data_IF_844102191656
#
_entry.id   IF_844102191656
#
_cell.length_a   1.000
_cell.length_b   1.000
_cell.length_c   1.000
_cell.angle_alpha   90.00
_cell.angle_beta   90.00
_cell.angle_gamma   90.00
#
_symmetry.space_group_name_H-M   'P 1'
#
loop_
_entity.id
_entity.type
_entity.pdbx_description
1 polymer ?
#
# COMPACT_ATOMS: atom_id res chain seq x y z
N UNK A 1 48.81 -31.93 2.12
CA UNK A 1 48.28 -30.81 3.16
C UNK A 1 48.19 -29.32 2.18
N UNK A 2 47.06 -28.69 1.57
CA UNK A 2 46.82 -27.86 0.70
C UNK A 2 45.29 -27.75 1.64
N UNK A 3 45.39 -26.68 2.49
CA UNK A 3 44.07 -26.14 2.68
C UNK A 3 43.19 -25.43 1.55
N UNK A 4 42.35 -25.65 1.26
CA UNK A 4 41.46 -24.86 0.03
C UNK A 4 40.76 -23.89 0.98
N UNK A 5 40.84 -22.79 0.75
CA UNK A 5 39.40 -21.95 2.02
C UNK A 5 38.17 -21.96 0.95
N UNK A 6 37.17 -22.53 1.93
CA UNK A 6 36.02 -22.27 1.48
C UNK A 6 35.83 -20.93 1.12
N UNK A 7 34.83 -20.73 0.27
CA UNK A 7 34.05 -19.61 -0.13
C UNK A 7 33.08 -19.37 0.37
N UNK A 8 32.62 -18.51 1.36
CA UNK A 8 31.51 -18.64 2.34
C UNK A 8 30.94 -17.89 1.28
N UNK A 9 30.20 -17.66 0.67
CA UNK A 9 28.90 -17.08 -0.19
C UNK A 9 27.70 -16.63 1.03
N UNK A 10 28.19 -15.71 2.11
CA UNK A 10 27.34 -14.85 2.55
C UNK A 10 26.50 -13.67 1.88
N UNK A 11 25.75 -14.39 0.94
CA UNK A 11 24.91 -13.01 0.34
C UNK A 11 24.02 -12.42 0.78
N UNK A 12 24.33 -11.37 1.40
CA UNK A 12 23.75 -9.94 2.55
C UNK A 12 22.55 -10.00 1.34
N UNK A 13 21.32 -9.85 1.41
CA UNK A 13 19.88 -9.82 1.14
C UNK A 13 19.98 -7.81 0.56
N UNK A 14 19.60 -7.69 -0.02
CA UNK A 14 19.20 -6.12 -0.72
C UNK A 14 17.77 -5.87 0.82
N UNK A 15 18.23 -4.50 0.79
CA UNK A 15 17.20 -3.87 1.86
C UNK A 15 15.49 -4.50 1.49
N UNK A 16 15.35 -4.04 0.03
CA UNK A 16 13.81 -5.23 -0.51
C UNK A 16 13.73 -6.74 -0.47
N UNK A 17 14.99 -7.18 -0.65
CA UNK A 17 14.65 -8.45 0.04
C UNK A 17 14.33 -9.00 1.13
N UNK A 18 15.33 -7.96 2.23
CA UNK A 18 14.93 -7.95 3.38
C UNK A 18 13.28 -7.82 4.12
N UNK A 19 13.03 -6.54 3.43
CA UNK A 19 11.88 -6.35 3.85
C UNK A 19 10.54 -7.52 3.41
N UNK A 20 11.04 -8.11 2.09
CA UNK A 20 9.61 -9.09 1.65
C UNK A 20 9.70 -10.28 2.78
N UNK A 21 10.95 -11.09 3.42
CA UNK A 21 11.28 -11.60 4.18
C UNK A 21 10.41 -11.50 5.41
N UNK A 22 10.56 -9.94 5.89
CA UNK A 22 9.80 -9.33 7.39
C UNK A 22 8.39 -9.88 7.14
N UNK A 23 8.10 -9.30 5.77
CA UNK A 23 6.70 -9.10 5.82
C UNK A 23 5.50 -10.36 5.57
N UNK A 24 6.79 -11.57 4.81
CA UNK A 24 6.60 -13.36 5.15
C UNK A 24 6.71 -13.52 6.43
N UNK A 25 6.95 -13.29 7.39
CA UNK A 25 7.25 -13.49 8.69
C UNK A 25 5.94 -12.75 9.52
N UNK A 26 5.34 -11.69 9.09
CA UNK A 26 3.97 -10.94 9.88
C UNK A 26 4.52 -9.56 10.40
N UNK A 27 5.61 -9.40 9.84
CA UNK A 27 6.27 -7.74 9.94
C UNK A 27 5.62 -6.63 9.45
N UNK A 28 6.14 -5.95 10.21
CA UNK A 28 5.22 -4.70 9.37
C UNK A 28 6.76 -3.55 9.49
N UNK A 29 6.45 -3.44 7.60
CA UNK A 29 7.91 -2.69 6.58
C UNK A 29 7.05 -1.15 6.53
N UNK A 30 8.20 -0.29 6.95
CA UNK A 30 8.31 0.73 6.16
C UNK A 30 9.12 0.98 5.37
N UNK A 31 8.59 1.42 4.00
CA UNK A 31 9.37 1.61 2.63
C UNK A 31 8.51 2.92 1.83
N UNK A 32 9.70 3.64 0.97
CA UNK A 32 9.07 5.04 0.02
C UNK A 32 8.22 4.64 -0.84
N UNK A 33 6.97 5.12 -1.22
CA UNK A 33 6.13 5.35 -2.49
C UNK A 33 6.42 6.55 -3.33
N UNK A 34 5.46 6.89 -4.22
CA UNK A 34 5.74 7.71 -4.99
C UNK A 34 5.14 9.22 -4.43
N UNK A 35 4.91 9.20 -3.22
CA UNK A 35 3.98 9.98 -2.26
C UNK A 35 5.34 10.36 -0.92
N UNK A 36 4.64 9.59 -0.66
CA UNK A 36 5.07 9.42 1.30
C UNK A 36 6.00 7.97 1.71
N UNK A 37 6.13 8.36 2.88
CA UNK A 37 6.59 6.69 3.30
C UNK A 37 5.05 5.38 3.24
N UNK A 38 5.11 4.38 3.32
CA UNK A 38 3.88 3.86 3.20
C UNK A 38 3.87 2.62 4.72
N UNK A 39 3.52 2.19 5.10
CA UNK A 39 3.55 1.08 5.97
C UNK A 39 2.69 -0.17 4.87
N UNK A 40 3.78 -1.35 5.07
CA UNK A 40 3.55 -2.19 4.53
C UNK A 40 3.03 -3.15 5.42
N UNK A 41 2.10 -4.41 5.12
CA UNK A 41 2.17 -5.32 6.05
C UNK A 41 0.86 -6.10 5.17
N UNK A 42 0.66 -7.45 5.13
CA UNK A 42 0.29 -8.48 4.76
C UNK A 42 -1.07 -8.09 5.35
N UNK A 43 -2.01 -8.53 3.81
CA UNK A 43 -3.55 -7.77 4.21
C UNK A 43 -4.34 -9.20 4.77
N UNK A 44 -3.39 -10.56 4.58
CA UNK A 44 -3.98 -11.95 5.50
C UNK A 44 -3.96 -12.06 6.30
N UNK A 45 -3.28 -11.26 7.42
CA UNK A 45 -2.83 -11.61 8.61
C UNK A 45 -3.34 -10.76 9.53
N UNK A 46 -4.31 -10.80 10.10
CA UNK A 46 -4.97 -10.06 11.28
C UNK A 46 -4.52 -9.58 11.84
N UNK A 47 -3.22 -10.74 13.01
CA UNK A 47 -2.54 -10.11 14.14
C UNK A 47 -1.78 -8.64 13.34
N UNK A 48 -1.21 -8.87 12.34
CA UNK A 48 -0.54 -7.76 11.73
C UNK A 48 -1.38 -6.68 11.64
N UNK A 49 -2.24 -6.82 11.05
CA UNK A 49 -3.30 -5.77 10.69
C UNK A 49 -3.76 -5.00 12.03
N UNK A 50 -4.28 -5.64 12.92
CA UNK A 50 -5.13 -5.10 14.25
C UNK A 50 -3.32 -4.71 14.89
N UNK A 51 -2.03 -4.73 14.65
CA UNK A 51 -0.99 -4.02 15.26
C UNK A 51 -1.13 -3.03 14.31
N UNK A 52 -0.40 -2.96 13.18
CA UNK A 52 -0.85 -1.40 12.16
C UNK A 52 -2.04 -0.65 12.69
N UNK A 53 -2.79 -1.16 13.01
CA UNK A 53 -4.49 -0.50 13.21
C UNK A 53 -3.55 0.27 14.75
N UNK A 54 -3.32 -0.35 15.88
CA UNK A 54 -3.21 0.04 17.15
C UNK A 54 -1.94 1.12 17.28
N UNK A 55 -0.88 0.77 15.86
CA UNK A 55 0.39 1.42 15.57
C UNK A 55 -0.05 3.22 15.40
N UNK A 56 -0.96 3.02 14.18
CA UNK A 56 -1.10 4.64 13.58
C UNK A 56 -2.65 4.78 14.56
N UNK A 57 -3.05 4.36 15.55
CA UNK A 57 -4.59 4.73 16.09
C UNK A 57 -5.68 4.77 15.32
N UNK A 58 -6.06 4.39 14.30
CA UNK A 58 -6.78 3.50 13.75
C UNK A 58 -8.21 3.33 14.63
N UNK A 59 -9.29 3.49 14.44
CA UNK A 59 -10.71 2.99 15.00
C UNK A 59 -11.13 1.64 13.79
N UNK A 60 -11.51 0.68 14.48
CA UNK A 60 -11.57 -0.47 14.23
C UNK A 60 -11.95 -0.42 12.22
N UNK A 61 -12.65 0.10 12.06
CA UNK A 61 -13.78 0.68 10.69
C UNK A 61 -12.94 1.56 9.77
N UNK A 62 -11.92 2.19 10.42
CA UNK A 62 -10.91 3.05 9.36
C UNK A 62 -10.78 2.32 8.16
N UNK A 63 -10.83 2.75 6.75
CA UNK A 63 -9.72 1.98 6.02
C UNK A 63 -8.89 1.95 5.86
N UNK A 64 -8.18 1.10 5.19
CA UNK A 64 -7.01 0.63 5.00
C UNK A 64 -6.60 0.77 3.08
N UNK A 65 -5.35 1.78 2.97
CA UNK A 65 -5.25 1.32 1.73
C UNK A 65 -4.21 0.53 1.47
N UNK A 66 -4.87 -0.48 -0.04
CA UNK A 66 -4.02 -1.66 -0.76
C UNK A 66 -2.84 -1.56 -1.44
N UNK A 67 -2.23 -1.99 -1.80
CA UNK A 67 -1.38 -1.89 -2.81
C UNK A 67 -0.79 -3.68 -3.32
N UNK A 68 -1.44 -3.65 -4.60
CA UNK A 68 -1.24 -5.15 -5.52
C UNK A 68 -0.25 -5.23 -6.37
N UNK A 69 0.92 -6.11 -6.53
CA UNK A 69 1.45 -6.13 -7.42
C UNK A 69 1.34 -5.84 -9.54
N UNK A 70 0.16 -6.40 -9.39
CA UNK A 70 -0.58 -6.55 -10.45
C UNK A 70 -2.21 -5.94 -10.78
N UNK A 71 -2.81 -5.78 -12.14
CA UNK A 71 -4.06 -6.00 -12.10
C UNK A 71 -5.02 -6.86 -12.07
N UNK A 72 -4.14 -8.36 -12.21
CA UNK A 72 -4.87 -9.18 -12.00
C UNK A 72 -4.99 -9.62 -11.00
N UNK A 73 -4.33 -9.09 -9.57
CA UNK A 73 -4.28 -9.59 -8.50
C UNK A 73 -5.35 -8.69 -7.77
N UNK A 74 -5.76 -7.22 -8.19
CA UNK A 74 -6.76 -6.42 -7.92
C UNK A 74 -7.90 -7.27 -8.12
N UNK A 75 -8.12 -7.92 -9.40
CA UNK A 75 -9.52 -8.78 -10.06
C UNK A 75 -9.92 -9.58 -9.03
N UNK A 76 -8.86 -9.89 -8.44
CA UNK A 76 -9.34 -11.53 -7.37
C UNK A 76 -9.42 -11.17 -5.91
N UNK A 77 -9.36 -9.58 -5.98
CA UNK A 77 -9.78 -8.84 -4.58
C UNK A 77 -10.99 -8.27 -4.82
N UNK A 78 -11.65 -7.96 -5.96
CA UNK A 78 -12.68 -7.05 -6.66
C UNK A 78 -14.05 -7.64 -7.14
N UNK A 79 -15.31 -7.36 -7.04
CA UNK A 79 -16.23 -8.39 -7.57
C UNK A 79 -15.98 -8.03 -8.86
N UNK A 80 -16.92 -6.23 -9.19
CA UNK A 80 -16.83 -6.04 -10.61
C UNK A 80 -15.86 -4.99 -11.25
N UNK A 81 -15.36 -4.50 -12.14
CA UNK A 81 -14.68 -3.44 -12.17
C UNK A 81 -15.47 -2.62 -13.37
N UNK A 82 -16.18 -1.45 -13.16
CA UNK A 82 -16.82 -0.48 -14.06
C UNK A 82 -16.01 -0.49 -15.25
N UNK A 83 -16.69 -0.01 -16.97
CA UNK A 83 -16.32 0.75 -17.41
C UNK A 83 -15.64 1.98 -17.37
N UNK A 84 -16.14 2.68 -16.09
CA UNK A 84 -14.90 3.67 -15.60
C UNK A 84 -14.23 3.58 -14.79
N UNK A 85 -14.01 2.33 -13.84
CA UNK A 85 -13.07 1.90 -13.52
C UNK A 85 -11.66 1.50 -14.18
N UNK A 86 -12.39 0.83 -15.69
CA UNK A 86 -11.27 0.07 -16.67
C UNK A 86 -10.12 1.76 -17.08
N UNK A 87 -11.23 2.73 -17.75
CA UNK A 87 -10.86 3.94 -18.02
C UNK A 87 -9.66 4.68 -16.83
N UNK A 88 -9.56 4.65 -16.35
CA UNK A 88 -9.33 5.00 -14.88
C UNK A 88 -7.59 4.53 -14.40
N UNK A 89 -7.94 2.88 -14.93
CA UNK A 89 -6.54 1.92 -14.46
C UNK A 89 -5.91 2.24 -15.59
N UNK A 90 -6.23 2.02 -16.87
CA UNK A 90 -5.59 2.11 -18.19
C UNK A 90 -4.19 3.28 -17.95
N UNK A 91 -5.48 4.42 -17.93
CA UNK A 91 -4.40 5.93 -18.26
C UNK A 91 -3.66 5.97 -16.42
N UNK A 92 -3.75 5.70 -15.37
CA UNK A 92 -3.13 6.23 -14.27
C UNK A 92 -2.46 4.85 -13.39
N UNK A 93 -2.40 3.28 -13.70
CA UNK A 93 -1.87 2.57 -13.38
C UNK A 93 -0.92 2.06 -14.12
N UNK A 94 0.65 1.69 -13.92
CA UNK A 94 0.69 1.60 -12.43
C UNK A 94 0.92 3.48 -11.91
N UNK A 95 1.00 3.79 -10.76
CA UNK A 95 0.63 4.54 -10.22
C UNK A 95 0.03 5.51 -9.11
N UNK A 96 -0.10 6.19 -8.52
CA UNK A 96 -0.71 7.46 -7.40
C UNK A 96 -2.05 7.64 -7.29
N UNK A 97 -2.60 6.94 -8.11
CA UNK A 97 -4.73 6.64 -8.13
C UNK A 97 -4.90 5.52 -7.26
N UNK A 98 -5.65 5.64 -6.46
CA UNK A 98 -6.64 4.76 -5.20
C UNK A 98 -7.85 4.64 -5.95
N UNK A 99 -8.21 3.38 -6.05
CA UNK A 99 -9.76 3.35 -6.33
C UNK A 99 -10.38 2.34 -5.47
N UNK A 100 -11.17 3.22 -4.83
CA UNK A 100 -12.17 2.28 -4.14
C UNK A 100 -13.55 1.56 -4.94
N UNK A 101 -13.47 0.33 -4.44
CA UNK A 101 -13.98 -0.86 -5.40
C UNK A 101 -14.87 -1.84 -4.38
N UNK A 102 -16.21 -2.40 -5.27
CA UNK A 102 -16.39 -3.27 -4.78
C UNK A 102 -15.85 -4.75 -4.27
N UNK A 103 -15.50 -5.03 -2.88
CA UNK A 103 -14.91 -6.28 -2.34
C UNK A 103 -15.47 -7.26 -2.55
N UNK A 104 -14.62 -8.63 -3.00
CA UNK A 104 -15.26 -9.77 -2.94
C UNK A 104 -15.94 -10.40 -1.56
N UNK A 105 -16.91 -11.29 -1.40
CA UNK A 105 -17.06 -11.44 0.05
C UNK A 105 -15.91 -12.72 0.90
N UNK A 106 -15.10 -13.00 -0.29
CA UNK A 106 -14.18 -13.78 0.13
C UNK A 106 -12.69 -13.10 0.85
N UNK A 107 -13.17 -11.78 0.92
CA UNK A 107 -11.86 -10.69 1.30
C UNK A 107 -12.10 -10.83 3.11
N UNK A 108 -11.39 -10.78 4.09
CA UNK A 108 -11.76 -10.82 5.24
C UNK A 108 -12.18 -9.87 5.84
N UNK A 109 -13.01 -9.77 6.81
CA UNK A 109 -14.02 -8.18 6.97
C UNK A 109 -13.33 -7.15 7.73
N UNK A 110 -12.09 -7.56 8.51
CA UNK A 110 -10.93 -6.80 8.82
C UNK A 110 -10.25 -5.82 7.84
N UNK A 111 -10.19 -6.04 6.79
CA UNK A 111 -10.23 -5.53 5.82
C UNK A 111 -11.21 -4.25 5.13
N UNK A 112 -12.37 -5.18 4.63
CA UNK A 112 -13.23 -4.47 3.78
C UNK A 112 -13.74 -3.53 4.77
N UNK A 113 -13.73 -3.69 6.20
CA UNK A 113 -14.88 -2.85 6.86
C UNK A 113 -15.92 -2.87 6.88
N UNK A 114 -17.04 -2.24 7.42
CA UNK A 114 -18.86 -2.94 7.25
C UNK A 114 -19.50 -2.38 6.02
N UNK A 115 -18.07 -1.46 4.99
CA UNK A 115 -18.90 -0.82 3.74
C UNK A 115 -18.71 -1.81 2.83
N UNK A 116 -18.26 -2.77 2.52
CA UNK A 116 -18.05 -4.38 1.69
C UNK A 116 -17.03 -3.41 0.36
N UNK A 117 -15.82 -2.64 0.52
CA UNK A 117 -15.20 -2.03 -0.44
C UNK A 117 -13.98 -2.43 0.09
N UNK A 118 -12.84 -1.58 -1.03
CA UNK A 118 -11.59 -2.05 -0.38
C UNK A 118 -11.00 -0.25 -1.29
N UNK A 119 -9.80 -0.17 -0.79
CA UNK A 119 -9.30 0.76 -1.21
C UNK A 119 -8.07 0.52 -2.06
N UNK A 120 -7.67 0.50 -3.22
CA UNK A 120 -6.70 -0.24 -3.82
C UNK A 120 -5.86 0.51 -4.92
N UNK A 121 -4.64 0.35 -5.65
CA UNK A 121 -3.90 0.47 -6.41
C UNK A 121 -3.04 -0.49 -6.66
N UNK A 122 -2.69 -0.14 -8.19
CA UNK A 122 -1.08 -1.04 -8.51
C UNK A 122 -0.11 0.14 -8.21
N UNK A 123 1.26 0.17 -7.85
CA UNK A 123 2.07 1.71 -7.60
C UNK A 123 2.94 1.23 -8.42
N UNK A 124 3.20 2.31 -8.79
CA UNK A 124 4.33 2.68 -9.94
C UNK A 124 5.49 2.67 -9.55
N UNK A 125 6.75 2.84 -10.63
CA UNK A 125 8.38 2.80 -9.92
C UNK A 125 8.56 3.45 -8.23
N UNK A 126 8.16 2.72 -7.25
CA UNK A 126 9.16 3.29 -5.99
C UNK A 126 9.21 1.81 -5.35
N UNK A 127 9.61 1.71 -4.13
CA UNK A 127 10.45 0.73 -3.15
C UNK A 127 8.94 -0.39 -2.97
N UNK A 128 8.46 0.49 -2.55
CA UNK A 128 6.49 -0.71 -2.07
C UNK A 128 6.02 -0.99 -3.49
N UNK A 129 6.47 -0.56 -4.51
CA UNK A 129 5.97 -1.32 -5.52
C UNK A 129 6.97 -1.86 -5.65
N UNK A 130 8.21 -2.48 -5.79
CA UNK A 130 9.14 -3.44 -5.82
C UNK A 130 8.98 -4.32 -4.67
N UNK A 131 8.59 -3.99 -3.33
CA UNK A 131 8.10 -4.88 -2.68
C UNK A 131 7.01 -5.96 -2.78
N UNK A 132 5.96 -5.45 -3.21
CA UNK A 132 4.50 -5.82 -3.47
C UNK A 132 4.76 -7.01 -4.29
N UNK A 133 5.64 -6.62 -5.54
CA UNK A 133 5.97 -7.54 -6.85
C UNK A 133 6.38 -8.45 -6.20
N UNK A 134 7.51 -8.46 -5.63
CA UNK A 134 8.52 -9.60 -5.12
C UNK A 134 7.94 -10.61 -3.75
N UNK A 135 6.68 -9.69 -2.83
CA UNK A 135 6.58 -10.47 -2.47
C UNK A 135 5.08 -11.49 -2.46
N UNK A 136 4.23 -11.19 -4.12
CA UNK A 136 3.51 -11.86 -5.01
C UNK A 136 2.32 -11.97 -4.26
N UNK A 137 2.17 -10.35 -3.54
CA UNK A 137 0.34 -10.80 -2.89
C UNK A 137 0.12 -9.31 -2.33
N UNK A 138 -0.93 -8.77 -2.36
CA UNK A 138 -1.29 -7.67 -2.10
C UNK A 138 -0.78 -7.35 -0.41
N UNK A 139 -0.48 -5.87 -0.28
CA UNK A 139 -0.06 -5.52 0.90
C UNK A 139 -0.60 -4.06 1.60
N UNK A 140 -1.12 -3.61 2.25
CA UNK A 140 -1.42 -2.52 3.27
C UNK A 140 -0.21 -1.35 2.52
N UNK A 141 -0.66 -0.32 2.39
CA UNK A 141 0.57 1.00 2.14
C UNK A 141 -0.50 1.72 2.73
N UNK A 142 -1.06 1.94 3.85
CA UNK A 142 -1.70 2.96 4.32
C UNK A 142 -0.04 4.40 4.94
N UNK A 143 -0.47 5.45 4.91
CA UNK A 143 0.43 6.32 4.59
C UNK A 143 1.60 5.85 6.30
N UNK A 144 2.66 6.53 6.20
CA UNK A 144 3.22 6.46 7.41
C UNK A 144 3.00 7.58 8.20
N UNK A 145 2.36 7.38 9.00
CA UNK A 145 1.72 8.51 10.31
C UNK A 145 0.76 7.86 11.50
N UNK A 146 0.94 8.47 12.39
CA UNK A 146 -0.53 8.19 13.35
C UNK A 146 -1.37 8.81 12.28
N UNK A 147 -2.63 8.46 12.50
CA UNK A 147 -3.94 8.69 11.95
C UNK A 147 -3.99 10.66 12.17
N UNK A 148 -4.18 11.35 10.77
CA UNK A 148 -4.55 12.68 10.80
C UNK A 148 -3.21 13.39 10.82
N UNK A 149 -2.03 13.13 11.44
CA UNK A 149 -0.71 13.85 11.53
C UNK A 149 -0.23 13.76 10.02
N UNK A 150 0.84 14.61 9.95
CA UNK A 150 1.68 14.36 8.54
C UNK A 150 2.61 13.07 8.45
N UNK A 151 2.46 12.53 6.87
CA UNK A 151 2.92 11.44 6.79
C UNK A 151 4.69 12.09 6.44
N UNK A 152 5.29 11.05 7.37
CA UNK A 152 6.94 11.26 6.80
C UNK A 152 7.27 11.23 5.52
N UNK A 153 8.53 11.60 4.98
CA UNK A 153 9.47 11.35 3.89
C UNK A 153 10.82 10.59 3.69
N UNK A 154 11.27 10.16 4.74
CA UNK A 154 12.54 9.70 5.02
C UNK A 154 12.06 8.37 6.03
N UNK A 155 13.36 7.48 5.46
CA UNK A 155 13.43 6.13 6.17
C UNK A 155 13.86 6.86 7.99
N UNK A 156 15.08 7.81 8.29
CA UNK A 156 15.13 8.94 9.32
C UNK A 156 13.93 9.34 10.30
N UNK A 157 13.05 9.97 9.21
CA UNK A 157 12.07 10.06 10.38
C UNK A 157 10.56 8.87 10.30
N UNK A 158 11.06 8.27 9.88
CA UNK A 158 9.65 6.91 9.58
C UNK A 158 11.07 6.33 11.12
N UNK A 159 11.81 6.02 11.58
CA UNK A 159 12.50 5.68 11.92
C UNK A 159 11.80 6.08 13.76
N UNK A 160 12.65 7.63 13.72
CA UNK A 160 12.84 8.51 14.85
C UNK A 160 10.60 8.48 15.35
N UNK A 161 9.72 8.43 14.70
CA UNK A 161 8.56 8.15 15.01
C UNK A 161 7.88 6.48 15.04
N UNK A 162 8.58 6.26 14.58
CA UNK A 162 8.12 4.06 14.70
C UNK A 162 8.67 3.16 15.15
N UNK A 163 10.19 3.31 14.74
CA UNK A 163 11.48 2.69 15.23
C UNK A 163 11.23 1.79 16.16
N UNK A 164 10.64 2.05 17.19
CA UNK A 164 10.01 1.04 18.23
C UNK A 164 8.70 -0.21 18.08
N UNK A 165 8.58 0.39 17.32
CA UNK A 165 7.07 -0.29 16.97
C UNK A 165 6.63 -1.25 15.39
N UNK A 166 7.70 -0.84 14.79
CA UNK A 166 7.87 -1.45 13.14
C UNK A 166 9.23 -2.39 13.31
N UNK A 167 9.02 -3.23 12.25
CA UNK A 167 10.49 -4.14 12.37
C UNK A 167 11.38 -4.39 11.40
N UNK A 168 10.78 -3.21 10.51
CA UNK A 168 11.99 -2.90 9.51
C UNK A 168 11.58 -1.01 8.54
N UNK A 169 12.45 -0.46 8.36
CA UNK A 169 12.59 0.70 7.68
C UNK A 169 13.33 0.64 6.50
N UNK A 170 12.98 0.29 5.38
CA UNK A 170 13.83 0.71 4.17
C UNK A 170 14.38 2.32 3.99
N UNK A 171 16.02 1.83 3.85
CA UNK A 171 16.63 2.70 3.78
C UNK A 171 16.25 4.02 2.18
N UNK A 172 15.90 5.15 2.67
CA UNK A 172 15.66 5.85 1.38
C UNK A 172 14.67 6.69 1.67
N UNK A 173 13.90 8.18 0.51
CA UNK A 173 13.08 8.73 1.14
C UNK A 173 12.01 8.89 -0.65
N UNK A 174 10.89 9.21 0.56
CA UNK A 174 9.87 9.81 -0.76
C UNK A 174 9.80 11.25 -1.14
N UNK A 175 8.97 11.26 -2.14
CA UNK A 175 9.29 13.24 -2.71
C UNK A 175 8.06 14.23 -1.46
N UNK A 176 6.99 13.67 -0.79
CA UNK A 176 6.12 14.14 -0.50
C UNK A 176 5.23 15.00 -1.44
N UNK A 177 4.75 16.13 -1.00
CA UNK A 177 3.76 16.86 -1.65
C UNK A 177 2.54 16.51 -1.39
N UNK A 178 1.65 16.19 -2.46
CA UNK A 178 -0.12 15.66 -2.56
C UNK A 178 0.00 13.87 -2.75
N UNK A 179 -0.75 13.64 -1.57
CA UNK A 179 -0.74 12.26 -1.53
C UNK A 179 -1.40 11.19 -2.46
N UNK A 180 -1.64 9.90 -2.26
CA UNK A 180 -2.40 9.69 -3.94
C UNK A 180 -4.08 10.20 -3.96
N UNK A 181 -4.33 10.46 -4.97
CA UNK A 181 -5.71 10.55 -5.45
C UNK A 181 -6.75 9.58 -4.89
N UNK A 182 -7.76 9.62 -4.56
CA UNK A 182 -8.85 8.44 -4.42
C UNK A 182 -10.11 8.42 -4.99
N UNK A 183 -10.92 7.87 -5.74
CA UNK A 183 -11.60 8.10 -6.82
C UNK A 183 -12.71 6.77 -6.44
N UNK A 184 -13.84 7.19 -5.74
CA UNK A 184 -14.89 5.65 -5.73
C UNK A 184 -15.97 5.65 -6.91
N UNK A 185 -15.43 4.46 -8.07
CA UNK A 185 -16.02 3.84 -8.85
C UNK A 185 -16.81 2.69 -8.42
N UNK A 186 -17.42 2.90 -7.26
CA UNK A 186 -18.64 1.92 -7.26
C UNK A 186 -20.12 2.69 -7.02
N UNK A 187 -19.78 4.24 -7.18
CA UNK A 187 -21.04 4.87 -7.05
C UNK A 187 -21.15 5.60 -9.06
N UNK A 188 -22.10 5.57 -9.68
CA UNK A 188 -22.06 6.63 -10.78
C UNK A 188 -22.47 7.46 -10.77
N UNK A 189 -22.41 9.00 -11.45
CA UNK A 189 -20.87 8.75 -11.61
C UNK A 189 -19.59 8.73 -10.59
N UNK A 190 -18.49 8.36 -11.03
CA UNK A 190 -17.16 8.14 -9.42
C UNK A 190 -17.24 9.36 -9.11
N UNK A 191 -16.75 9.35 -7.96
CA UNK A 191 -16.55 10.43 -7.38
C UNK A 191 -15.25 11.03 -6.57
N UNK A 192 -15.00 11.64 -6.39
CA UNK A 192 -13.27 11.73 -6.01
C UNK A 192 -13.65 11.85 -4.22
N UNK A 193 -12.90 11.00 -3.86
CA UNK A 193 -13.13 11.10 -2.32
C UNK A 193 -11.43 11.51 -1.42
N UNK A 194 -10.70 11.86 -2.23
CA UNK A 194 -9.64 12.69 -1.83
C UNK A 194 -8.72 13.81 -3.52
N UNK A 195 -8.30 14.40 -3.06
CA UNK A 195 -7.63 15.02 -4.19
C UNK A 195 -6.19 15.02 -3.42
N UNK A 196 -5.17 14.90 -4.64
CA UNK A 196 -3.62 14.07 -4.62
C UNK A 196 -3.32 14.29 -5.82
N UNK A 197 -2.09 14.06 -5.84
CA UNK A 197 -1.16 14.27 -7.33
C UNK A 197 -1.62 13.83 -8.87
N UNK A 198 -2.70 12.95 -8.88
CA UNK A 198 -3.26 12.86 -9.70
C UNK A 198 -4.44 13.81 -10.00
N UNK A 199 -4.40 14.43 -11.38
CA UNK A 199 -5.24 15.37 -11.31
C UNK A 199 -6.90 14.16 -12.81
N UNK A 200 -7.79 14.28 -12.11
CA UNK A 200 -7.95 13.09 -12.36
C UNK A 200 -9.44 13.86 -12.87
N UNK A 201 -9.26 14.13 -14.65
CA UNK A 201 -10.38 14.90 -15.06
C UNK A 201 -11.47 13.93 -16.00
N UNK A 202 -12.95 14.43 -15.93
CA UNK A 202 -13.76 13.85 -16.82
C UNK A 202 -15.30 14.68 -16.64
N UNK A 203 -15.96 14.50 -17.83
CA UNK A 203 -16.81 15.09 -17.87
C UNK A 203 -18.06 14.47 -17.00
N UNK A 204 -17.70 13.24 -16.50
CA UNK A 204 -18.51 11.95 -15.54
C UNK A 204 -18.39 11.86 -14.43
N UNK A 205 -16.96 13.35 -13.75
CA UNK A 205 -16.71 13.12 -12.44
C UNK A 205 -17.60 14.30 -11.21
N UNK A 206 -18.33 13.76 -10.24
CA UNK A 206 -18.60 14.30 -9.46
C UNK A 206 -17.70 15.16 -8.12
N UNK A 207 -17.71 16.11 -8.13
CA UNK A 207 -16.40 16.67 -7.19
C UNK A 207 -17.83 16.62 -6.11
N UNK A 208 -17.70 16.52 -4.69
CA UNK A 208 -17.85 16.22 -3.50
C UNK A 208 -17.37 17.99 -3.07
N UNK A 209 -18.08 18.47 -2.94
CA UNK A 209 -18.27 20.13 -2.68
C UNK A 209 -18.18 20.18 -0.99
#
# INVERSE_FOLDING_TARGET
>A
MKMENGQNSSGSFTPLQEAVEILKKGGIVAAATETFFGLLADIYREDTIERLKKIKKLQPNDPLIIIAPSFDEVMKMCEIISPHALKLIERYWPGPLTLILKARISLPSYITGPFSTIAVRVPGGCDAGEIVKKFMGPLTATSCNVHRQPPVTSSREALEKFGKEIDFIVPGWSPGGLPSTIVDVTVTPPVIRRRGIVNVEGKYLRQKL
#
